data_IF_307671414820
#
_entry.id   IF_307671414820
#
_cell.length_a   1.000
_cell.length_b   1.000
_cell.length_c   1.000
_cell.angle_alpha   90.00
_cell.angle_beta   90.00
_cell.angle_gamma   90.00
#
_symmetry.space_group_name_H-M   'P 1'
#
loop_
_entity.id
_entity.type
_entity.pdbx_description
1 polymer ?
#
# COMPACT_ATOMS: atom_id res chain seq x y z
N UNK A 1 -10.76 27.75 -69.59
CA UNK A 1 -11.93 27.76 -70.73
C UNK A 1 -12.32 25.57 -70.70
N UNK A 2 -13.68 25.93 -70.60
CA UNK A 2 -14.83 24.97 -70.57
C UNK A 2 -14.81 23.79 -69.51
N UNK A 3 -16.39 24.44 -69.05
CA UNK A 3 -17.34 23.49 -69.16
C UNK A 3 -17.88 22.22 -68.86
N UNK A 4 -18.27 21.35 -67.78
CA UNK A 4 -19.66 21.30 -67.45
C UNK A 4 -19.96 19.95 -68.62
N UNK A 5 -20.61 18.77 -67.96
CA UNK A 5 -21.15 17.96 -68.70
C UNK A 5 -21.86 17.07 -67.21
N UNK A 6 -22.98 17.51 -66.74
CA UNK A 6 -23.74 16.94 -66.23
C UNK A 6 -25.03 15.76 -67.23
N UNK A 7 -24.76 14.89 -66.16
CA UNK A 7 -25.56 13.75 -66.57
C UNK A 7 -26.18 12.98 -65.50
N UNK A 8 -27.35 13.43 -65.34
CA UNK A 8 -28.80 12.97 -65.40
C UNK A 8 -29.46 11.79 -65.64
N UNK A 9 -29.03 10.60 -65.00
CA UNK A 9 -29.81 9.35 -64.90
C UNK A 9 -31.06 9.02 -64.03
N UNK A 10 -31.91 9.77 -64.64
CA UNK A 10 -33.35 8.89 -63.81
C UNK A 10 -33.73 7.57 -64.19
N UNK A 11 -33.25 6.90 -62.95
CA UNK A 11 -34.25 5.49 -63.15
C UNK A 11 -35.66 5.51 -62.77
N UNK A 12 -36.29 5.19 -63.26
CA UNK A 12 -37.81 4.62 -63.00
C UNK A 12 -37.92 3.64 -62.36
N UNK A 13 -38.25 3.95 -60.62
CA UNK A 13 -38.23 2.94 -60.16
C UNK A 13 -39.94 2.39 -59.93
N UNK A 14 -40.70 1.20 -61.21
CA UNK A 14 -42.52 0.88 -60.88
C UNK A 14 -41.94 0.09 -59.27
N UNK A 15 -42.94 1.32 -58.49
CA UNK A 15 -43.39 0.68 -57.06
C UNK A 15 -44.39 -0.79 -57.56
N UNK A 16 -43.77 -1.96 -57.30
CA UNK A 16 -44.67 -3.51 -57.06
C UNK A 16 -45.04 -3.34 -55.36
N UNK A 17 -46.01 -3.25 -54.63
CA UNK A 17 -46.49 -3.10 -53.34
C UNK A 17 -46.66 -5.00 -53.73
N UNK A 18 -45.67 -5.95 -52.87
CA UNK A 18 -46.24 -7.18 -52.55
C UNK A 18 -46.49 -6.73 -51.44
N UNK A 19 -47.90 -7.01 -50.62
CA UNK A 19 -48.04 -7.16 -48.86
C UNK A 19 -47.07 -8.25 -48.67
N UNK A 20 -45.99 -8.32 -48.36
CA UNK A 20 -45.25 -9.58 -47.58
C UNK A 20 -45.28 -9.20 -46.37
N UNK A 21 -46.58 -9.84 -45.35
CA UNK A 21 -47.04 -9.73 -43.92
C UNK A 21 -45.95 -11.00 -43.65
N UNK A 22 -45.00 -10.46 -43.13
CA UNK A 22 -43.74 -10.98 -42.17
C UNK A 22 -44.93 -11.68 -40.91
N UNK A 23 -44.93 -12.95 -40.71
CA UNK A 23 -45.39 -13.58 -39.40
C UNK A 23 -44.46 -12.38 -38.34
N UNK A 24 -45.42 -11.94 -37.09
CA UNK A 24 -44.69 -11.94 -35.85
C UNK A 24 -44.67 -13.24 -35.63
N UNK A 25 -42.99 -12.95 -35.57
CA UNK A 25 -41.79 -14.14 -34.36
C UNK A 25 -41.95 -13.43 -33.27
N UNK A 26 -43.06 -13.97 -31.86
CA UNK A 26 -42.56 -13.72 -30.98
C UNK A 26 -41.55 -13.75 -30.33
N UNK A 27 -40.59 -12.17 -29.73
CA UNK A 27 -39.70 -12.00 -29.76
C UNK A 27 -39.25 -13.19 -27.88
N UNK A 28 -38.99 -14.23 -28.22
CA UNK A 28 -38.35 -14.87 -27.07
C UNK A 28 -37.39 -14.20 -26.15
N UNK A 29 -37.77 -13.76 -25.20
CA UNK A 29 -37.15 -13.10 -23.70
C UNK A 29 -36.37 -14.02 -23.42
N UNK A 30 -35.43 -13.85 -23.48
CA UNK A 30 -34.44 -13.62 -23.35
C UNK A 30 -33.96 -14.41 -21.47
N UNK A 31 -33.71 -15.45 -21.55
CA UNK A 31 -33.58 -16.11 -20.33
C UNK A 31 -33.09 -14.60 -19.12
N UNK A 32 -33.41 -14.58 -18.21
CA UNK A 32 -32.95 -14.02 -17.09
C UNK A 32 -31.49 -14.13 -16.55
N UNK A 33 -30.36 -13.28 -17.00
CA UNK A 33 -28.94 -13.75 -16.77
C UNK A 33 -29.34 -13.96 -15.11
N UNK A 34 -28.53 -15.04 -14.73
CA UNK A 34 -28.40 -15.45 -12.89
C UNK A 34 -27.65 -14.35 -12.78
N UNK A 35 -27.86 -13.80 -11.28
CA UNK A 35 -26.88 -12.84 -10.58
C UNK A 35 -26.09 -13.37 -10.56
N UNK A 36 -24.81 -12.62 -10.80
CA UNK A 36 -23.61 -12.95 -10.50
C UNK A 36 -22.95 -13.50 -9.34
N UNK A 37 -22.47 -13.98 -9.31
CA UNK A 37 -22.10 -15.22 -8.23
C UNK A 37 -21.29 -14.51 -7.26
N UNK A 38 -21.13 -13.75 -6.62
CA UNK A 38 -20.72 -13.33 -5.72
C UNK A 38 -19.16 -13.93 -5.77
N UNK A 39 -17.88 -12.79 -5.25
CA UNK A 39 -16.69 -13.33 -5.47
C UNK A 39 -16.69 -14.38 -3.69
N UNK A 40 -16.58 -15.49 -3.97
CA UNK A 40 -16.36 -16.04 -2.34
C UNK A 40 -15.54 -15.56 -1.40
N UNK A 41 -14.51 -14.49 -1.66
CA UNK A 41 -13.74 -13.67 -0.99
C UNK A 41 -14.50 -12.35 -0.22
N UNK A 42 -15.20 -12.09 -0.96
CA UNK A 42 -15.92 -10.39 -0.28
C UNK A 42 -17.01 -11.02 0.41
N UNK A 43 -17.53 -12.88 -0.21
CA UNK A 43 -18.88 -13.06 0.71
C UNK A 43 -18.56 -13.29 2.20
N UNK A 44 -16.80 -14.19 1.98
CA UNK A 44 -16.61 -14.40 3.84
C UNK A 44 -16.20 -13.20 4.18
N UNK A 45 -15.71 -12.14 3.47
CA UNK A 45 -15.10 -10.96 4.02
C UNK A 45 -16.50 -10.02 4.83
N UNK A 46 -17.63 -10.05 3.96
CA UNK A 46 -19.16 -9.50 4.49
C UNK A 46 -19.66 -10.31 5.58
N UNK A 47 -19.18 -11.27 5.80
CA UNK A 47 -19.80 -12.08 7.05
C UNK A 47 -18.75 -11.93 8.28
N UNK A 48 -18.09 -11.69 8.09
CA UNK A 48 -16.79 -11.61 8.92
C UNK A 48 -16.92 -9.45 9.43
N UNK A 49 -16.63 -9.00 8.69
CA UNK A 49 -17.32 -7.35 9.16
C UNK A 49 -18.63 -7.48 9.34
N UNK A 50 -19.87 -8.39 9.28
CA UNK A 50 -20.77 -8.34 9.65
C UNK A 50 -21.67 -8.74 11.45
N UNK A 51 -19.90 -9.36 11.78
CA UNK A 51 -19.82 -10.18 13.50
C UNK A 51 -18.88 -8.93 14.11
N UNK A 52 -18.31 -8.01 13.66
CA UNK A 52 -17.27 -7.55 14.48
C UNK A 52 -18.47 -6.03 15.17
N UNK A 53 -17.76 -5.23 16.23
CA UNK A 53 -18.06 -4.67 16.73
C UNK A 53 -17.74 -3.23 16.40
N UNK A 54 -18.42 -1.83 16.81
CA UNK A 54 -17.86 -1.14 15.79
C UNK A 54 -16.20 -0.86 16.48
N UNK A 55 -15.77 -0.88 18.11
CA UNK A 55 -14.60 -1.06 18.21
C UNK A 55 -13.61 -1.85 17.69
N UNK A 56 -14.26 -2.89 17.69
CA UNK A 56 -13.12 -3.84 16.54
C UNK A 56 -13.11 -3.34 15.21
N UNK A 57 -14.24 -2.77 14.70
CA UNK A 57 -13.67 -1.97 13.56
C UNK A 57 -12.57 -1.11 13.11
N UNK A 58 -12.68 -0.33 14.67
CA UNK A 58 -11.97 0.90 14.45
C UNK A 58 -10.53 0.76 14.64
N UNK A 59 -10.56 0.02 15.90
CA UNK A 59 -9.22 -0.95 15.83
C UNK A 59 -8.78 -0.99 14.41
N UNK A 60 -9.19 -2.01 13.76
CA UNK A 60 -8.53 -2.31 12.48
C UNK A 60 -8.01 -1.17 11.81
N UNK A 61 -8.00 0.03 12.28
CA UNK A 61 -7.69 1.17 11.57
C UNK A 61 -6.05 1.86 11.92
N UNK A 62 -5.45 0.95 12.85
CA UNK A 62 -4.40 1.14 13.24
C UNK A 62 -3.58 0.44 13.36
N UNK A 63 -2.06 0.83 12.52
CA UNK A 63 -0.75 0.18 12.98
C UNK A 63 0.04 0.70 13.93
N UNK A 64 0.62 0.41 14.92
CA UNK A 64 1.05 1.04 16.22
C UNK A 64 2.09 0.43 16.31
N UNK A 65 3.65 1.37 17.09
CA UNK A 65 4.47 1.36 17.00
C UNK A 65 4.78 1.30 18.73
N UNK A 66 5.97 0.85 19.12
CA UNK A 66 5.88 0.78 20.78
C UNK A 66 7.38 1.22 21.56
N UNK A 67 7.62 1.58 22.32
CA UNK A 67 9.05 1.91 22.95
C UNK A 67 9.68 0.64 22.91
N UNK A 68 11.09 0.61 23.48
CA UNK A 68 11.98 -0.42 23.24
C UNK A 68 11.40 -1.57 24.66
N UNK A 69 11.79 -0.59 25.77
CA UNK A 69 11.42 -1.13 27.31
C UNK A 69 9.34 -1.05 27.39
N UNK A 70 8.67 -1.25 26.45
CA UNK A 70 7.42 -1.92 27.17
C UNK A 70 6.91 -3.14 26.73
N UNK A 71 6.67 -3.27 28.11
CA UNK A 71 6.14 -4.21 29.01
C UNK A 71 4.99 -5.11 28.14
N UNK A 72 4.88 -6.28 28.74
CA UNK A 72 4.03 -7.07 28.11
C UNK A 72 2.99 -7.15 28.41
N UNK A 73 2.32 -6.48 29.20
CA UNK A 73 0.67 -6.09 30.38
C UNK A 73 0.45 -4.94 29.20
N UNK A 74 1.81 -3.83 28.49
CA UNK A 74 1.17 -2.63 27.96
C UNK A 74 0.67 -3.44 26.41
N UNK A 75 1.99 -4.07 25.75
CA UNK A 75 1.58 -5.00 24.70
C UNK A 75 0.41 -5.42 24.50
N UNK A 76 -0.57 -6.58 25.56
CA UNK A 76 -1.97 -6.97 25.62
C UNK A 76 -2.62 -5.75 25.73
N UNK A 77 -2.81 -4.54 26.10
CA UNK A 77 -3.63 -3.64 26.11
C UNK A 77 -4.00 -3.31 24.76
N UNK A 78 -2.70 -2.78 23.94
CA UNK A 78 -2.62 -2.56 22.76
C UNK A 78 -3.92 -4.23 21.47
N UNK A 79 -3.47 -4.85 22.51
CA UNK A 79 -4.58 -6.11 21.68
C UNK A 79 -5.98 -6.06 22.29
N UNK A 80 -6.07 -5.63 23.52
CA UNK A 80 -7.17 -5.68 24.18
C UNK A 80 -8.31 -5.10 23.96
N UNK A 81 -7.74 -3.54 24.41
CA UNK A 81 -8.17 -2.18 24.59
C UNK A 81 -8.60 -1.80 22.80
N UNK A 82 -7.38 -1.55 22.30
CA UNK A 82 -7.27 -1.04 21.14
C UNK A 82 -7.58 -1.89 19.64
N UNK A 83 -7.26 -3.34 19.89
CA UNK A 83 -7.79 -4.23 19.19
C UNK A 83 -7.19 -3.93 17.80
N UNK A 84 -5.64 -3.44 17.69
CA UNK A 84 -5.05 -3.00 16.09
C UNK A 84 -5.13 -3.86 15.34
N UNK A 85 -4.92 -3.43 14.31
CA UNK A 85 -4.68 -4.19 12.97
C UNK A 85 -3.48 -4.89 13.03
N UNK A 86 -2.58 -4.05 13.58
CA UNK A 86 -0.97 -4.53 13.35
C UNK A 86 -0.05 -3.78 14.64
N UNK A 87 1.46 -3.89 14.22
CA UNK A 87 2.19 -3.51 14.27
C UNK A 87 3.31 -3.22 13.42
N UNK A 88 4.00 -1.80 13.92
CA UNK A 88 5.29 -1.96 13.24
C UNK A 88 6.43 -2.26 14.41
N UNK A 89 7.26 -2.74 13.85
CA UNK A 89 8.74 -2.96 14.47
C UNK A 89 9.90 -2.00 13.83
N UNK A 90 10.81 -1.53 14.80
CA UNK A 90 11.63 -0.85 14.52
C UNK A 90 13.03 -1.37 15.36
N UNK A 91 14.43 -1.11 15.09
CA UNK A 91 15.34 -1.74 15.53
C UNK A 91 15.57 -1.58 17.01
N UNK A 92 14.78 -0.75 17.53
CA UNK A 92 14.52 -0.31 19.12
C UNK A 92 13.83 -2.23 19.98
N UNK A 93 13.16 -2.58 19.06
CA UNK A 93 12.37 -3.34 19.51
C UNK A 93 13.42 -5.16 19.61
N UNK A 94 14.27 -5.39 19.30
CA UNK A 94 14.76 -6.21 19.33
C UNK A 94 16.27 -6.19 19.08
N UNK A 95 17.61 -6.66 19.81
CA UNK A 95 18.46 -6.98 19.32
C UNK A 95 18.99 -7.95 18.34
N UNK A 96 18.75 -8.87 17.99
CA UNK A 96 18.98 -10.16 17.35
C UNK A 96 17.87 -11.05 16.46
N UNK A 97 17.86 -12.23 15.60
CA UNK A 97 16.82 -12.40 15.20
C UNK A 97 16.22 -13.72 16.02
N UNK A 98 16.52 -13.81 17.04
CA UNK A 98 15.42 -14.95 18.63
C UNK A 98 14.79 -13.61 18.77
N UNK A 99 14.97 -12.97 19.37
CA UNK A 99 14.38 -11.84 20.14
C UNK A 99 13.34 -10.90 19.30
N UNK A 100 13.44 -11.00 17.76
CA UNK A 100 12.58 -10.35 16.85
C UNK A 100 11.50 -11.65 17.04
N UNK A 101 12.06 -13.24 16.47
CA UNK A 101 10.91 -13.85 16.38
C UNK A 101 10.42 -14.54 17.35
N UNK A 102 10.92 -14.41 18.77
CA UNK A 102 10.12 -14.51 20.03
C UNK A 102 9.34 -12.86 20.38
N UNK A 103 9.43 -11.82 20.23
CA UNK A 103 8.34 -11.12 19.76
C UNK A 103 7.47 -10.71 18.76
N UNK A 104 8.10 -11.47 18.07
CA UNK A 104 6.03 -11.56 17.04
C UNK A 104 5.78 -12.37 17.41
N UNK A 105 6.33 -13.68 17.87
CA UNK A 105 6.15 -15.04 18.46
C UNK A 105 4.55 -14.77 19.43
N UNK A 106 4.82 -13.83 20.02
CA UNK A 106 4.68 -13.52 21.77
C UNK A 106 2.96 -12.42 20.99
N UNK A 107 3.40 -11.45 20.31
CA UNK A 107 2.74 -10.78 20.01
C UNK A 107 1.24 -11.06 18.87
N UNK A 108 1.47 -12.43 18.38
CA UNK A 108 0.28 -13.07 17.85
C UNK A 108 0.26 -14.22 18.46
N UNK A 109 0.83 -14.85 19.20
CA UNK A 109 -0.35 -15.73 20.22
C UNK A 109 -1.20 -15.00 21.24
N UNK A 110 -0.61 -13.36 21.65
CA UNK A 110 -1.49 -12.80 22.58
C UNK A 110 -3.12 -12.48 21.38
N UNK A 111 -2.92 -12.34 20.47
CA UNK A 111 -4.02 -11.57 19.29
C UNK A 111 -4.69 -12.88 19.02
N UNK A 112 -4.39 -14.11 18.88
CA UNK A 112 -5.01 -15.00 18.70
C UNK A 112 -6.20 -15.52 19.40
N UNK A 113 -5.75 -15.18 20.67
CA UNK A 113 -6.60 -15.08 21.84
C UNK A 113 -7.92 -14.53 22.19
N UNK A 114 -7.78 -13.50 21.54
CA UNK A 114 -8.85 -11.93 21.59
C UNK A 114 -9.22 -11.80 20.75
N UNK A 115 -8.93 -11.64 19.39
CA UNK A 115 -9.35 -11.12 17.88
C UNK A 115 -9.63 -12.06 16.99
N UNK A 116 -10.63 -11.51 16.10
CA UNK A 116 -10.98 -13.06 14.94
C UNK A 116 -9.91 -12.34 13.70
N UNK A 117 -9.42 -11.83 13.98
CA UNK A 117 -8.18 -11.43 12.60
C UNK A 117 -6.86 -11.26 13.26
N UNK A 118 -6.48 -11.96 12.52
CA UNK A 118 -4.29 -11.90 12.44
C UNK A 118 -3.88 -10.63 12.16
N UNK A 119 -3.18 -10.71 13.17
CA UNK A 119 -2.41 -9.14 12.67
C UNK A 119 -1.69 -8.78 11.47
N UNK A 120 -0.97 -7.61 11.35
CA UNK A 120 -0.23 -7.44 10.60
C UNK A 120 0.87 -7.30 11.25
N UNK A 121 2.31 -7.52 10.74
CA UNK A 121 3.36 -7.48 11.62
C UNK A 121 4.45 -6.99 10.52
N UNK A 122 4.47 -5.88 10.86
CA UNK A 122 5.24 -4.95 9.32
C UNK A 122 6.64 -4.31 10.07
N UNK A 123 7.36 -3.68 8.79
CA UNK A 123 8.61 -3.20 9.34
C UNK A 123 9.05 -2.15 7.87
N UNK A 124 10.09 -1.51 7.93
CA UNK A 124 10.67 -0.80 7.15
C UNK A 124 11.90 -1.85 6.55
N UNK A 125 11.93 -3.01 5.51
CA UNK A 125 13.11 -3.00 4.79
C UNK A 125 12.95 -3.09 3.63
N UNK A 126 13.93 -1.73 3.10
CA UNK A 126 14.31 -1.37 1.91
C UNK A 126 15.41 -1.81 1.35
N UNK A 127 16.26 -2.23 2.34
CA UNK A 127 17.50 -2.68 1.71
C UNK A 127 18.58 -1.28 2.14
N UNK A 128 19.99 -1.40 2.11
CA UNK A 128 20.65 -0.43 2.11
C UNK A 128 20.22 0.46 3.40
N UNK A 129 20.40 1.76 2.94
CA UNK A 129 20.37 2.32 4.09
C UNK A 129 18.87 2.32 5.01
N UNK A 130 18.10 2.00 4.25
CA UNK A 130 16.66 1.80 5.30
C UNK A 130 16.33 0.48 5.28
N UNK A 131 17.13 -0.34 6.41
CA UNK A 131 17.50 -1.97 6.99
C UNK A 131 16.83 -1.83 8.63
N UNK A 132 16.25 -2.51 8.44
CA UNK A 132 15.60 -3.11 10.26
C UNK A 132 16.11 -4.64 10.33
N UNK A 133 16.47 -5.38 9.53
CA UNK A 133 16.53 -6.47 9.48
C UNK A 133 17.84 -6.96 11.10
N UNK A 134 17.84 -7.63 11.62
CA UNK A 134 18.62 -7.66 12.71
C UNK A 134 19.92 -8.31 11.94
N UNK A 135 21.15 -8.47 12.74
CA UNK A 135 22.62 -8.99 12.43
C UNK A 135 22.40 -10.48 11.97
N UNK A 136 23.49 -10.72 10.88
CA UNK A 136 23.27 -11.92 10.20
C UNK A 136 22.29 -12.17 9.12
N UNK A 137 21.05 -11.74 8.62
CA UNK A 137 20.25 -11.40 7.90
C UNK A 137 21.12 -10.49 6.57
N UNK A 138 20.03 -10.88 5.25
CA UNK A 138 20.55 -10.59 3.78
C UNK A 138 20.70 -9.13 3.80
N UNK A 139 21.71 -8.08 4.12
CA UNK A 139 21.69 -7.23 3.68
C UNK A 139 21.89 -6.45 2.40
N UNK A 140 20.84 -5.53 1.76
CA UNK A 140 21.13 -5.29 0.45
C UNK A 140 21.51 -3.91 0.31
N UNK A 141 22.44 -3.53 -1.08
CA UNK A 141 23.14 -2.41 -1.40
C UNK A 141 21.13 -1.46 -1.46
N UNK A 142 21.81 -0.22 -1.90
CA UNK A 142 21.03 0.99 -1.79
C UNK A 142 20.10 0.20 -3.36
N UNK A 143 18.81 0.59 -2.76
CA UNK A 143 18.23 0.80 -3.90
C UNK A 143 18.35 1.69 -5.52
N UNK A 144 19.32 2.50 -5.12
CA UNK A 144 19.96 3.34 -6.55
C UNK A 144 20.75 2.62 -7.31
N UNK A 145 21.65 1.41 -6.22
CA UNK A 145 22.50 1.12 -6.44
C UNK A 145 22.01 -0.51 -7.67
N UNK A 146 21.01 -0.57 -7.29
CA UNK A 146 20.56 -1.81 -7.74
C UNK A 146 19.37 -1.53 -9.22
N UNK A 147 18.75 -0.31 -8.88
CA UNK A 147 18.29 0.11 -10.47
C UNK A 147 19.63 0.29 -11.50
N UNK A 148 20.35 0.74 -11.11
CA UNK A 148 21.91 1.00 -12.22
C UNK A 148 22.43 -0.54 -12.78
N UNK A 149 21.75 -1.37 -12.04
CA UNK A 149 21.93 -2.69 -13.11
C UNK A 149 21.50 -2.89 -14.23
N UNK A 150 20.11 -2.19 -14.47
CA UNK A 150 19.09 -2.60 -15.30
C UNK A 150 18.93 -4.12 -14.73
N UNK A 151 18.69 -4.59 -14.37
CA UNK A 151 18.51 -6.30 -14.36
C UNK A 151 17.21 -6.25 -13.27
N UNK A 152 16.08 -6.28 -13.81
CA UNK A 152 14.53 -6.91 -12.98
C UNK A 152 14.97 -8.06 -12.35
N UNK A 153 15.32 -8.87 -13.16
CA UNK A 153 15.32 -10.44 -12.15
C UNK A 153 16.01 -10.13 -11.08
N UNK A 154 17.22 -9.26 -11.11
CA UNK A 154 18.06 -9.63 -9.96
C UNK A 154 16.78 -8.85 -8.46
N UNK A 155 16.04 -7.72 -9.20
CA UNK A 155 15.43 -7.30 -8.24
C UNK A 155 14.48 -7.99 -7.52
N UNK A 156 13.90 -8.76 -8.46
CA UNK A 156 12.63 -9.67 -8.12
C UNK A 156 12.98 -10.87 -7.10
N UNK A 157 14.35 -11.17 -7.30
CA UNK A 157 15.01 -12.28 -6.27
C UNK A 157 15.74 -11.54 -4.92
N UNK A 158 16.03 -10.02 -5.05
CA UNK A 158 15.85 -9.53 -3.71
C UNK A 158 14.57 -9.16 -2.88
N UNK A 159 13.82 -9.27 -3.85
CA UNK A 159 12.54 -9.14 -3.05
C UNK A 159 11.74 -10.16 -2.42
N UNK A 160 12.63 -11.47 -3.24
CA UNK A 160 12.47 -12.91 -2.54
C UNK A 160 12.44 -13.51 -1.29
N UNK A 161 13.95 -12.83 -1.49
CA UNK A 161 15.24 -13.13 -0.15
C UNK A 161 14.11 -12.26 1.01
N UNK A 162 13.89 -10.73 0.79
CA UNK A 162 13.84 -9.81 1.80
C UNK A 162 12.72 -10.71 2.29
N UNK A 163 11.47 -11.39 1.53
CA UNK A 163 10.35 -12.10 1.70
C UNK A 163 10.45 -12.97 3.04
N UNK A 164 10.74 -14.01 2.62
CA UNK A 164 11.63 -15.45 3.17
C UNK A 164 12.24 -15.16 4.68
N UNK A 165 13.38 -14.05 4.72
CA UNK A 165 13.92 -13.66 5.99
C UNK A 165 12.67 -12.96 6.61
N UNK A 166 12.11 -12.18 5.94
CA UNK A 166 10.58 -11.27 7.14
C UNK A 166 9.98 -12.49 7.54
N UNK A 167 9.40 -13.59 6.62
CA UNK A 167 8.55 -14.05 7.14
C UNK A 167 9.05 -15.55 8.26
N UNK A 168 10.24 -15.59 7.72
CA UNK A 168 10.72 -16.30 8.83
C UNK A 168 10.95 -15.82 10.53
N UNK A 169 11.10 -14.78 10.56
CA UNK A 169 10.63 -14.06 11.60
C UNK A 169 8.97 -14.00 12.33
N UNK A 170 8.04 -14.18 11.40
CA UNK A 170 6.54 -13.73 10.97
C UNK A 170 6.06 -12.80 10.82
N UNK A 171 6.93 -12.14 10.21
CA UNK A 171 6.60 -10.70 9.51
C UNK A 171 5.80 -10.86 8.55
N UNK A 172 5.04 -10.36 7.99
CA UNK A 172 4.11 -10.12 6.83
C UNK A 172 3.60 -8.93 6.25
N UNK A 173 4.14 -7.90 6.64
CA UNK A 173 4.54 -6.31 5.71
C UNK A 173 5.07 -5.65 5.57
N UNK A 174 5.84 -5.33 4.56
CA UNK A 174 6.61 -4.30 4.16
C UNK A 174 6.81 -3.33 3.96
N UNK A 175 6.66 -2.05 4.39
CA UNK A 175 6.73 -0.75 3.74
C UNK A 175 7.69 -0.27 3.12
N UNK A 176 7.78 -1.06 1.78
CA UNK A 176 8.85 -1.03 0.35
C UNK A 176 7.90 -1.41 -0.99
N UNK A 177 8.74 -1.30 -1.80
CA UNK A 177 9.56 -0.35 -2.07
C UNK A 177 9.67 1.38 -1.84
N UNK A 178 10.58 2.43 -2.12
CA UNK A 178 10.11 3.71 -2.72
C UNK A 178 10.16 3.62 -3.66
N UNK A 179 9.19 4.45 -4.48
CA UNK A 179 8.57 4.98 -5.50
C UNK A 179 8.97 5.65 -6.35
N UNK A 180 9.44 6.55 -5.52
CA UNK A 180 9.70 8.12 -5.76
C UNK A 180 10.61 8.72 -7.13
N UNK A 181 10.34 9.50 -7.86
CA UNK A 181 11.75 9.27 -8.91
C UNK A 181 12.87 10.63 -8.31
N UNK A 182 13.52 10.25 -8.49
CA UNK A 182 14.70 11.54 -7.65
C UNK A 182 15.80 11.79 -8.66
N UNK A 183 15.67 12.70 -9.24
CA UNK A 183 16.32 13.63 -10.28
C UNK A 183 17.46 14.58 -9.36
N UNK A 184 17.05 15.25 -8.24
CA UNK A 184 18.24 16.10 -7.79
C UNK A 184 19.48 15.09 -6.67
N UNK A 185 20.04 15.51 -7.09
CA UNK A 185 21.26 14.46 -5.99
C UNK A 185 21.20 15.17 -4.94
N UNK A 186 20.94 16.98 -4.40
CA UNK A 186 20.64 17.70 -3.46
C UNK A 186 19.64 16.37 -2.58
N UNK A 187 18.75 15.51 -2.92
CA UNK A 187 17.71 15.02 -2.34
C UNK A 187 18.47 14.07 -1.32
N UNK A 188 19.09 14.12 -0.55
CA UNK A 188 19.82 13.10 0.60
C UNK A 188 19.26 12.17 1.06
N UNK A 189 17.86 12.63 1.25
CA UNK A 189 16.54 11.79 2.03
C UNK A 189 16.40 10.27 1.07
N UNK A 190 16.34 10.69 -0.04
CA UNK A 190 15.69 9.35 -1.11
C UNK A 190 16.57 9.15 -2.04
N UNK A 191 17.31 9.82 -2.82
CA UNK A 191 18.27 9.55 -3.61
C UNK A 191 19.00 7.88 -3.95
N UNK A 192 19.41 7.62 -2.42
CA UNK A 192 19.91 6.48 -2.31
C UNK A 192 18.74 4.89 -2.18
N UNK A 193 17.52 5.89 -1.75
CA UNK A 193 16.47 4.89 -1.55
C UNK A 193 15.20 4.80 -2.85
N UNK A 194 15.43 5.29 -3.84
CA UNK A 194 14.98 5.72 -5.37
C UNK A 194 16.00 4.68 -6.07
N UNK A 195 15.23 3.46 -6.89
CA UNK A 195 15.61 2.91 -8.09
C UNK A 195 16.16 3.94 -9.68
N UNK A 196 16.24 5.29 -9.26
CA UNK A 196 16.27 6.35 -10.99
C UNK A 196 15.79 7.34 -10.50
N UNK A 197 16.02 7.70 -11.44
CA UNK A 197 15.80 9.10 -12.02
C UNK A 197 14.75 9.40 -13.22
N UNK A 198 14.01 8.11 -13.22
CA UNK A 198 12.91 8.39 -14.72
C UNK A 198 11.86 6.99 -14.20
N UNK A 199 10.73 7.41 -14.65
CA UNK A 199 9.37 6.72 -14.49
C UNK A 199 9.93 5.05 -14.99
N UNK A 200 10.35 5.07 -16.05
CA UNK A 200 10.58 3.25 -16.55
C UNK A 200 11.62 2.81 -15.70
N UNK A 201 12.57 3.69 -15.30
CA UNK A 201 13.33 2.70 -14.45
C UNK A 201 12.83 2.45 -13.15
N UNK A 202 12.45 2.87 -12.71
CA UNK A 202 11.72 3.09 -11.19
C UNK A 202 10.20 1.87 -10.97
N UNK A 203 9.52 2.28 -12.39
CA UNK A 203 8.60 1.44 -12.16
C UNK A 203 8.98 -0.12 -12.59
N UNK A 204 10.35 -0.87 -13.51
CA UNK A 204 10.49 -1.44 -13.77
C UNK A 204 11.27 -2.24 -12.60
N UNK A 205 12.22 -1.50 -12.15
CA UNK A 205 12.77 -2.22 -10.52
C UNK A 205 12.01 -2.07 -9.58
N UNK A 206 10.77 -1.51 -8.94
CA UNK A 206 9.82 -1.59 -8.31
C UNK A 206 8.57 -2.28 -8.44
N UNK A 207 8.23 -2.69 -9.27
CA UNK A 207 7.53 -3.71 -9.51
C UNK A 207 7.76 -5.13 -9.31
N UNK A 208 9.29 -5.22 -10.13
CA UNK A 208 9.88 -6.43 -9.77
C UNK A 208 10.39 -6.90 -8.06
N UNK A 209 10.39 -5.65 -7.55
CA UNK A 209 10.52 -5.89 -6.09
C UNK A 209 9.14 -6.18 -5.45
N UNK A 210 8.13 -5.40 -5.80
CA UNK A 210 7.07 -6.60 -5.25
C UNK A 210 6.48 -7.19 -5.48
N UNK A 211 6.87 -7.86 -6.68
CA UNK A 211 6.59 -9.40 -6.85
C UNK A 211 7.28 -10.04 -6.38
N UNK A 212 8.46 -9.97 -6.22
CA UNK A 212 9.30 -10.75 -5.36
C UNK A 212 8.65 -10.57 -3.84
N UNK A 213 8.10 -9.90 -3.28
CA UNK A 213 7.93 -9.72 -1.63
C UNK A 213 6.41 -10.50 -2.19
N UNK A 214 5.77 -10.26 -3.29
CA UNK A 214 4.05 -10.83 -2.88
C UNK A 214 4.57 -12.18 -2.84
N UNK A 215 5.19 -12.86 -3.93
CA UNK A 215 5.53 -14.23 -4.54
C UNK A 215 5.82 -15.13 -3.09
N UNK A 216 6.03 -14.59 -2.58
CA UNK A 216 6.79 -15.50 -1.00
C UNK A 216 4.96 -15.18 -0.01
N UNK A 217 4.18 -14.14 -0.50
CA UNK A 217 3.32 -14.17 0.48
C UNK A 217 3.18 -12.76 1.61
N UNK A 218 4.30 -12.12 1.75
CA UNK A 218 4.60 -10.69 1.90
C UNK A 218 3.73 -9.76 1.62
N UNK A 219 3.40 -8.80 2.15
CA UNK A 219 2.29 -7.46 1.32
C UNK A 219 3.39 -6.44 1.31
N UNK A 220 3.48 -6.57 0.16
CA UNK A 220 4.24 -5.11 -0.45
C UNK A 220 3.44 -3.49 -0.09
N UNK A 221 4.32 -2.52 0.06
CA UNK A 221 3.87 -1.25 0.40
C UNK A 221 4.59 0.10 0.11
N UNK A 222 4.50 0.30 -1.43
CA UNK A 222 5.08 0.85 -2.07
C UNK A 222 4.95 2.51 -1.48
N UNK A 223 5.60 3.62 -1.81
CA UNK A 223 5.90 4.76 -0.84
C UNK A 223 6.75 5.37 -1.88
N UNK A 224 6.50 7.05 -1.47
CA UNK A 224 5.08 7.96 -0.65
C UNK A 224 4.23 8.39 -1.81
N UNK A 225 3.24 7.65 -1.95
CA UNK A 225 2.44 8.34 -2.79
C UNK A 225 1.68 9.54 -2.54
N UNK A 226 1.42 10.54 -3.35
CA UNK A 226 1.45 10.30 -5.15
C UNK A 226 3.22 10.35 -5.63
N UNK A 227 4.16 10.84 -4.62
CA UNK A 227 5.48 10.49 -5.22
C UNK A 227 6.09 11.84 -4.61
N UNK A 228 7.42 11.56 -3.78
CA UNK A 228 8.08 12.55 -2.76
C UNK A 228 9.39 12.92 -3.46
N UNK A 229 9.63 12.38 -4.46
CA UNK A 229 11.19 12.78 -5.35
C UNK A 229 11.79 14.17 -6.04
N UNK A 230 10.43 15.03 -5.92
CA UNK A 230 10.43 16.41 -6.40
C UNK A 230 10.66 17.72 -5.69
N UNK A 231 10.85 16.77 -4.17
CA UNK A 231 11.53 17.61 -3.20
C UNK A 231 13.01 17.41 -2.37
N UNK A 232 13.47 18.33 -2.36
CA UNK A 232 14.80 18.05 -1.01
C UNK A 232 14.09 18.33 0.30
N UNK A 233 12.97 18.65 0.97
CA UNK A 233 12.33 18.80 2.24
C UNK A 233 11.71 17.49 2.68
N UNK A 234 12.39 17.23 3.78
CA UNK A 234 12.09 16.09 4.93
C UNK A 234 10.71 16.55 5.29
N UNK A 235 9.59 15.52 4.89
CA UNK A 235 8.05 15.45 5.72
C UNK A 235 8.64 15.26 7.64
N UNK A 236 9.54 14.83 7.89
CA UNK A 236 9.59 14.90 9.86
C UNK A 236 9.89 15.96 10.21
N UNK A 237 10.64 16.70 9.20
CA UNK A 237 10.71 18.14 9.63
C UNK A 237 9.68 19.70 9.57
N UNK A 238 9.00 19.46 8.17
CA UNK A 238 7.81 20.57 7.80
C UNK A 238 7.03 19.84 6.31
N UNK A 239 5.53 20.18 6.28
CA UNK A 239 4.85 19.85 4.95
C UNK A 239 5.72 20.01 3.81
N UNK A 240 6.59 19.29 3.19
CA UNK A 240 7.09 19.28 2.04
C UNK A 240 6.00 19.97 0.70
N UNK A 241 6.38 20.35 -0.08
CA UNK A 241 5.43 21.17 -1.07
C UNK A 241 6.02 21.36 -2.30
N UNK A 242 5.20 20.52 -3.08
CA UNK A 242 5.65 20.12 -4.75
C UNK A 242 5.08 20.85 -5.69
N UNK A 243 5.26 21.96 -6.37
CA UNK A 243 4.98 22.96 -7.50
C UNK A 243 4.91 22.58 -8.80
N UNK A 244 4.32 20.79 -9.07
CA UNK A 244 4.21 20.62 -10.22
C UNK A 244 2.85 20.54 -10.45
N UNK A 245 2.45 20.55 -12.06
CA UNK A 245 1.48 20.91 -13.00
C UNK A 245 1.19 19.08 -13.08
N UNK A 246 -0.56 19.29 -13.14
CA UNK A 246 -1.75 17.73 -13.47
C UNK A 246 -0.51 17.03 -14.39
N UNK A 247 -0.03 17.70 -15.35
CA UNK A 247 0.49 16.72 -16.77
C UNK A 247 1.89 16.08 -16.03
N UNK A 248 3.15 16.80 -15.63
CA UNK A 248 3.75 16.67 -15.03
C UNK A 248 3.46 15.05 -13.97
N UNK A 249 2.75 15.03 -13.43
CA UNK A 249 1.91 14.31 -12.15
C UNK A 249 1.93 13.43 -12.86
N UNK A 250 1.00 12.98 -13.57
CA UNK A 250 0.61 11.88 -14.34
C UNK A 250 1.45 11.11 -15.36
N UNK A 251 2.28 12.12 -16.30
CA UNK A 251 3.25 11.37 -17.06
C UNK A 251 4.60 10.68 -16.16
N UNK A 252 4.50 11.40 -15.17
CA UNK A 252 6.26 11.10 -14.35
C UNK A 252 5.94 10.67 -12.58
N UNK A 253 5.30 11.11 -11.91
CA UNK A 253 5.03 11.07 -10.34
C UNK A 253 4.15 9.44 -10.45
N UNK A 254 3.21 9.54 -10.99
CA UNK A 254 2.24 8.51 -10.82
C UNK A 254 2.54 7.17 -11.41
N UNK A 255 3.33 7.36 -12.46
CA UNK A 255 3.40 6.40 -13.62
C UNK A 255 4.42 5.19 -12.70
N UNK A 256 5.21 4.81 -11.89
CA UNK A 256 4.87 3.68 -11.17
C UNK A 256 4.63 3.07 -10.38
N UNK A 257 3.60 4.17 -9.81
CA UNK A 257 2.29 3.86 -8.48
C UNK A 257 1.70 3.18 -9.63
N UNK A 258 0.76 3.69 -10.57
CA UNK A 258 0.38 3.01 -11.40
C UNK A 258 0.63 1.78 -12.08
N UNK A 259 2.26 1.19 -12.32
CA UNK A 259 2.81 0.21 -12.77
C UNK A 259 2.41 -0.94 -11.93
N UNK A 260 2.88 -0.41 -10.63
CA UNK A 260 2.41 -1.07 -8.91
C UNK A 260 1.21 -1.91 -8.75
N UNK A 261 -0.01 -1.00 -9.10
CA UNK A 261 -1.15 -1.65 -9.33
C UNK A 261 -1.99 -2.27 -9.97
N UNK A 262 -1.52 -2.45 -11.21
CA UNK A 262 -1.80 -2.75 -12.55
C UNK A 262 -0.79 -4.54 -12.23
N UNK A 263 -0.18 -4.41 -11.33
CA UNK A 263 0.58 -6.03 -11.10
C UNK A 263 0.15 -6.20 -9.65
N UNK A 264 -1.28 -6.19 -9.52
CA UNK A 264 -1.88 -6.20 -8.08
C UNK A 264 -1.52 -6.54 -6.65
N UNK A 265 -1.02 -5.03 -6.60
CA UNK A 265 -0.86 -4.67 -5.07
C UNK A 265 -2.06 -4.48 -4.64
N UNK A 266 -1.30 -4.87 -3.08
CA UNK A 266 -2.86 -5.03 -1.59
C UNK A 266 -2.17 -3.30 -1.31
N UNK A 267 -1.42 -3.14 -0.88
CA UNK A 267 -1.57 -2.02 0.04
C UNK A 267 -0.48 -1.09 -0.80
N UNK A 268 -0.67 0.58 -0.69
CA UNK A 268 0.30 1.70 -0.91
C UNK A 268 -0.32 2.46 0.59
N UNK A 269 1.50 3.43 0.40
CA UNK A 269 1.76 4.12 1.77
C UNK A 269 1.18 5.90 1.24
N UNK A 270 0.71 6.43 1.79
CA UNK A 270 0.49 7.77 1.65
C UNK A 270 1.30 8.83 2.07
N UNK A 271 2.15 9.44 1.47
CA UNK A 271 2.97 10.68 1.32
C UNK A 271 2.39 11.61 2.29
N UNK A 272 3.38 12.29 3.37
CA UNK A 272 2.76 13.61 3.70
C UNK A 272 3.14 14.97 2.81
N UNK A 273 2.84 15.17 1.89
CA UNK A 273 2.90 16.02 0.79
C UNK A 273 2.06 16.59 -0.40
N UNK A 274 2.20 17.95 0.17
CA UNK A 274 1.24 18.97 -1.08
C UNK A 274 1.39 19.35 -1.78
N UNK A 275 0.61 19.28 -2.77
CA UNK A 275 0.67 20.01 -4.44
C UNK A 275 -0.59 20.88 -4.66
N UNK A 276 -0.16 21.82 -4.13
CA UNK A 276 -0.96 23.13 -4.52
C UNK A 276 -1.74 23.34 -6.08
N UNK A 277 -1.00 23.20 -6.55
CA UNK A 277 -1.02 23.57 -8.21
C UNK A 277 -1.95 22.47 -8.66
N UNK A 278 -2.25 21.08 -7.65
CA UNK A 278 -2.90 20.10 -8.28
C UNK A 278 -4.59 20.04 -7.64
N UNK A 279 -3.91 19.99 -6.02
CA UNK A 279 -5.04 20.01 -5.13
C UNK A 279 -4.94 21.47 -4.38
N UNK A 280 -5.68 22.17 -4.96
CA UNK A 280 -6.17 23.75 -4.34
C UNK A 280 -6.24 23.69 -2.74
N UNK A 281 -6.22 22.90 -2.10
CA UNK A 281 -6.99 22.90 -1.01
C UNK A 281 -5.60 23.31 -0.08
N UNK A 282 -4.09 22.25 -0.73
CA UNK A 282 -3.15 22.48 0.09
C UNK A 282 -2.98 21.79 1.51
N UNK A 283 -3.81 20.76 1.53
CA UNK A 283 -3.55 19.90 2.15
C UNK A 283 -2.41 18.81 1.92
N UNK A 284 -1.49 17.60 3.07
CA UNK A 284 -1.16 16.64 1.96
C UNK A 284 -1.68 15.55 1.82
N UNK A 285 -1.36 14.95 0.84
CA UNK A 285 -1.66 13.88 0.02
C UNK A 285 -2.68 13.09 0.87
N UNK A 286 -2.72 12.61 2.14
CA UNK A 286 -2.94 11.86 3.14
C UNK A 286 -4.06 12.37 3.83
N UNK A 287 -4.69 13.43 3.48
CA UNK A 287 -5.71 14.02 3.86
C UNK A 287 -6.69 14.88 2.52
N UNK A 288 -6.26 14.29 1.61
CA UNK A 288 -7.11 15.23 -0.07
C UNK A 288 -7.41 13.77 -0.27
N UNK A 289 -8.91 13.96 -0.43
CA UNK A 289 -10.38 13.07 -1.43
C UNK A 289 -9.38 13.15 -2.75
N UNK A 290 -8.91 14.65 -3.09
CA UNK A 290 -8.75 14.18 -4.72
C UNK A 290 -7.40 13.37 -4.82
N UNK A 291 -6.83 12.89 -4.09
CA UNK A 291 -5.35 12.14 -4.45
C UNK A 291 -5.94 10.64 -3.68
N UNK A 292 -6.07 10.73 -2.67
CA UNK A 292 -6.70 9.08 -2.05
C UNK A 292 -7.89 8.55 -2.65
N UNK A 293 -8.94 9.36 -3.15
CA UNK A 293 -10.39 8.88 -3.43
C UNK A 293 -10.35 8.89 -5.37
N UNK A 294 -9.86 10.33 -5.71
CA UNK A 294 -10.39 10.48 -7.41
C UNK A 294 -9.34 9.89 -7.98
N UNK A 295 -7.76 10.06 -7.90
CA UNK A 295 -6.64 9.55 -8.34
C UNK A 295 -6.58 7.92 -8.32
N UNK A 296 -6.19 7.80 -6.48
CA UNK A 296 -6.28 6.62 -6.11
C UNK A 296 -7.08 5.90 -6.54
N UNK A 297 -8.38 5.72 -6.13
CA UNK A 297 -9.63 4.82 -6.39
C UNK A 297 -10.12 4.50 -7.26
N UNK A 298 -10.41 5.83 -8.37
CA UNK A 298 -11.35 6.16 -9.19
C UNK A 298 -10.40 6.15 -10.54
N UNK A 299 -9.06 6.89 -10.94
CA UNK A 299 -8.84 6.64 -12.05
C UNK A 299 -7.73 5.66 -12.21
N UNK A 300 -6.60 5.16 -11.27
CA UNK A 300 -5.85 3.75 -11.12
C UNK A 300 -6.42 2.78 -10.72
N UNK A 301 -7.79 2.65 -10.47
CA UNK A 301 -8.40 1.62 -9.99
C UNK A 301 -7.88 0.50 -9.09
N UNK A 302 -7.44 1.53 -7.63
CA UNK A 302 -6.82 0.74 -6.51
C UNK A 302 -7.79 -0.03 -5.86
N UNK A 303 -7.91 -0.79 -5.55
CA UNK A 303 -8.89 -1.59 -4.21
C UNK A 303 -8.34 -2.04 -2.95
N UNK A 304 -7.18 -2.05 -2.91
CA UNK A 304 -6.53 -2.50 -1.66
C UNK A 304 -6.40 -1.27 -0.96
N UNK A 305 -5.58 -1.80 -0.01
CA UNK A 305 -5.57 -0.76 1.33
C UNK A 305 -4.41 0.52 1.35
N UNK A 306 -4.82 1.84 1.84
CA UNK A 306 -4.45 3.09 1.56
C UNK A 306 -3.80 3.32 3.47
N UNK A 307 -2.55 3.29 3.34
CA UNK A 307 -2.26 3.19 4.77
C UNK A 307 -1.29 4.62 5.03
N UNK A 308 -1.24 5.35 6.05
CA UNK A 308 -0.39 6.98 6.40
C UNK A 308 0.78 6.60 6.28
N UNK A 309 1.76 7.11 5.77
CA UNK A 309 3.12 7.58 6.59
C UNK A 309 2.72 7.64 7.95
N UNK A 310 3.97 7.89 8.85
CA UNK A 310 3.70 7.84 10.45
C UNK A 310 2.89 9.11 10.34
N UNK A 311 1.48 9.35 11.06
CA UNK A 311 1.31 9.96 11.85
C UNK A 311 2.08 11.52 12.33
N UNK A 312 2.82 10.73 13.51
CA UNK A 312 3.96 11.80 14.53
C UNK A 312 5.04 12.62 13.49
N UNK A 313 5.08 12.43 12.36
CA UNK A 313 5.73 13.61 11.05
C UNK A 313 5.15 14.64 11.44
N UNK A 314 6.22 15.53 11.30
CA UNK A 314 5.43 17.24 11.14
C UNK A 314 4.86 17.56 10.14
N UNK A 315 5.20 16.67 8.89
CA UNK A 315 4.35 17.26 7.08
C UNK A 315 3.33 16.70 7.43
N UNK A 316 2.35 16.22 8.60
CA UNK A 316 1.18 15.38 9.00
C UNK A 316 0.24 16.59 9.19
N UNK A 317 0.50 17.27 10.40
CA UNK A 317 -0.39 18.24 10.99
C UNK A 317 0.13 19.86 10.36
N UNK A 318 -0.15 20.17 8.79
CA UNK A 318 0.89 21.07 8.74
C UNK A 318 0.46 22.50 8.71
N UNK A 319 -0.80 23.00 9.72
CA UNK A 319 -1.60 23.93 9.52
C UNK A 319 -2.01 24.27 11.31
N UNK A 320 -2.90 24.61 11.32
CA UNK A 320 -4.11 25.00 12.40
C UNK A 320 -4.51 24.10 13.17
N UNK A 321 -4.64 22.98 12.34
CA UNK A 321 -5.70 21.91 12.72
C UNK A 321 -5.47 20.87 13.76
N UNK A 322 -6.24 20.46 14.59
CA UNK A 322 -5.86 19.78 15.48
C UNK A 322 -5.77 18.00 15.26
N UNK A 323 -5.00 17.62 16.24
CA UNK A 323 -4.73 15.90 15.44
C UNK A 323 -5.90 14.99 14.99
N UNK A 324 -7.13 15.69 15.91
CA UNK A 324 -8.39 14.86 15.94
C UNK A 324 -8.84 15.44 14.35
N UNK A 325 -8.88 16.63 14.13
CA UNK A 325 -9.39 17.18 12.62
C UNK A 325 -8.73 16.74 11.41
N UNK A 326 -7.17 16.28 11.48
CA UNK A 326 -6.63 16.09 10.79
C UNK A 326 -6.68 14.18 10.40
N UNK A 327 -6.93 13.59 11.80
CA UNK A 327 -7.54 12.28 11.79
C UNK A 327 -8.64 11.97 10.57
N UNK A 328 -9.90 12.30 11.44
CA UNK A 328 -10.94 12.76 10.59
C UNK A 328 -11.24 13.09 9.19
N UNK A 329 -10.19 13.82 8.83
CA UNK A 329 -10.03 14.33 7.52
C UNK A 329 -9.66 13.27 6.33
N UNK A 330 -8.52 12.87 6.77
CA UNK A 330 -7.50 11.87 6.36
C UNK A 330 -8.85 10.75 6.30
N UNK A 331 -9.34 9.95 6.91
CA UNK A 331 -10.21 9.13 7.11
C UNK A 331 -11.47 9.41 5.94
N UNK A 332 -11.79 10.33 5.95
CA UNK A 332 -13.00 10.66 5.49
C UNK A 332 -12.22 11.06 3.75
N UNK A 333 -11.09 11.15 3.56
CA UNK A 333 -10.34 11.40 2.28
C UNK A 333 -10.05 10.30 1.42
N UNK A 334 -10.28 9.09 2.03
CA UNK A 334 -9.92 7.68 1.63
C UNK A 334 -8.82 6.92 2.44
N UNK A 335 -8.23 7.29 3.25
CA UNK A 335 -7.24 6.89 3.95
C UNK A 335 -7.93 5.51 4.94
N UNK A 336 -7.27 4.59 4.47
CA UNK A 336 -8.42 3.08 5.30
C UNK A 336 -7.66 3.03 6.78
N UNK A 337 -5.70 3.06 7.41
CA UNK A 337 -5.11 2.58 8.12
C UNK A 337 -4.26 3.54 8.65
N UNK A 338 -4.02 4.39 9.70
CA UNK A 338 -3.00 5.14 10.33
C UNK A 338 -1.74 4.57 11.10
N UNK A 339 -0.49 4.63 10.56
CA UNK A 339 0.70 4.06 11.12
C UNK A 339 1.03 5.52 12.22
N UNK A 340 1.27 4.93 13.93
CA UNK A 340 1.61 5.78 14.62
C UNK A 340 2.74 5.00 15.63
N UNK A 341 3.62 5.55 15.18
CA UNK A 341 5.18 4.74 15.64
C UNK A 341 5.90 4.79 16.77
N UNK A 342 5.34 5.35 17.62
CA UNK A 342 6.06 6.18 18.67
C UNK A 342 5.51 6.39 19.99
N UNK A 343 4.63 7.42 19.81
CA UNK A 343 3.30 7.70 21.11
C UNK A 343 2.64 7.37 21.21
N UNK A 344 2.09 6.66 22.42
CA UNK A 344 1.38 6.11 22.95
C UNK A 344 0.00 7.43 23.32
N UNK A 345 0.30 8.39 23.88
CA UNK A 345 -0.52 9.35 23.78
C UNK A 345 -1.29 9.90 22.45
N UNK A 346 -0.46 9.71 21.46
CA UNK A 346 -0.81 10.43 20.39
C UNK A 346 -1.91 9.01 19.35
N UNK A 347 -1.40 7.78 20.13
CA UNK A 347 -2.32 6.53 19.79
C UNK A 347 -3.71 6.74 20.38
N UNK A 348 -3.38 6.99 21.65
CA UNK A 348 -4.35 7.26 22.25
C UNK A 348 -5.55 7.96 21.77
N UNK A 349 -5.15 9.51 21.45
CA UNK A 349 -5.39 10.44 20.87
C UNK A 349 -6.83 9.98 19.53
N UNK A 350 -5.73 9.45 18.72
CA UNK A 350 -6.26 8.84 17.40
C UNK A 350 -7.27 7.84 17.55
N UNK A 351 -7.78 7.06 18.71
CA UNK A 351 -8.09 6.10 18.74
C UNK A 351 -9.31 6.62 19.45
N UNK A 352 -9.12 7.79 20.00
CA UNK A 352 -10.40 8.61 21.02
C UNK A 352 -11.14 9.40 19.71
N UNK A 353 -10.66 9.97 19.24
CA UNK A 353 -10.73 10.83 17.55
C UNK A 353 -11.81 10.09 16.85
N UNK A 354 -11.38 8.65 16.18
CA UNK A 354 -11.75 7.87 15.19
C UNK A 354 -13.30 7.14 16.36
N UNK A 355 -13.20 7.56 17.20
CA UNK A 355 -14.41 6.29 18.24
C UNK A 355 -15.67 7.54 18.56
N UNK A 356 -15.15 8.77 18.75
CA UNK A 356 -16.08 9.74 18.94
C UNK A 356 -16.83 10.27 17.34
N UNK A 357 -15.82 10.33 16.66
CA UNK A 357 -16.25 10.59 15.46
C UNK A 357 -17.48 9.58 14.80
N UNK A 358 -16.92 8.09 14.92
CA UNK A 358 -17.90 7.08 14.32
C UNK A 358 -19.33 7.72 15.19
N UNK A 359 -19.14 7.78 16.83
CA UNK A 359 -20.56 8.06 17.30
C UNK A 359 -21.43 8.97 16.91
N UNK A 360 -20.61 9.92 16.75
CA UNK A 360 -21.64 11.82 16.51
C UNK A 360 -21.77 11.62 14.97
N UNK A 361 -21.18 10.75 14.33
CA UNK A 361 -21.81 10.38 13.11
C UNK A 361 -20.85 11.55 11.96
N UNK A 362 -19.68 12.07 12.25
CA UNK A 362 -18.62 12.41 11.48
C UNK A 362 -18.30 12.07 10.36
N UNK A 363 -17.90 10.37 10.58
CA UNK A 363 -17.65 9.44 10.35
C UNK A 363 -18.69 8.53 10.01
N UNK A 364 -19.26 8.26 9.09
CA UNK A 364 -20.24 7.48 8.80
C UNK A 364 -20.20 5.87 8.64
N UNK A 365 -20.89 4.86 8.91
CA UNK A 365 -21.10 3.94 9.33
C UNK A 365 -20.11 3.14 8.38
N UNK A 366 -20.84 3.64 6.65
CA UNK A 366 -20.38 2.97 5.82
C UNK A 366 -19.34 3.47 5.52
N UNK A 367 -18.57 4.47 5.71
CA UNK A 367 -17.18 5.08 5.25
C UNK A 367 -16.01 3.97 6.07
N UNK A 368 -16.42 3.64 7.43
CA UNK A 368 -15.65 2.84 8.14
C UNK A 368 -15.81 1.31 7.96
N UNK A 369 -17.12 0.67 7.31
CA UNK A 369 -17.35 -0.56 6.86
C UNK A 369 -16.49 -0.85 5.32
N UNK A 370 -16.48 0.13 4.41
CA UNK A 370 -15.89 0.11 3.71
C UNK A 370 -14.59 -0.31 3.42
N UNK A 371 -13.72 0.44 4.64
CA UNK A 371 -12.02 0.30 5.30
C UNK A 371 -11.62 -1.14 5.23
N UNK A 372 -12.68 -0.74 6.56
CA UNK A 372 -12.54 -2.47 7.15
C UNK A 372 -12.44 -3.47 6.24
N UNK A 373 -13.76 -3.60 5.51
CA UNK A 373 -13.66 -4.81 4.32
C UNK A 373 -12.53 -4.81 3.67
N UNK A 374 -11.42 -3.71 2.57
CA UNK A 374 -10.53 -3.29 2.52
C UNK A 374 -9.08 -4.46 3.25
N UNK A 375 -9.34 -4.38 4.51
CA UNK A 375 -8.27 -4.80 5.61
C UNK A 375 -8.82 -6.55 5.80
N UNK A 376 -9.62 -6.82 5.79
CA UNK A 376 -10.28 -8.08 5.77
C UNK A 376 -9.52 -8.66 4.88
N UNK A 377 -10.59 -8.17 3.47
CA UNK A 377 -9.82 -9.00 2.44
C UNK A 377 -8.83 -9.28 1.85
N UNK A 378 -7.91 -8.16 1.88
CA UNK A 378 -6.66 -8.14 2.19
C UNK A 378 -5.70 -9.34 3.22
N UNK A 379 -6.22 -9.38 4.51
CA UNK A 379 -5.77 -10.62 5.24
C UNK A 379 -5.98 -11.77 4.67
N UNK A 380 -7.55 -12.21 4.11
CA UNK A 380 -8.06 -13.33 3.69
C UNK A 380 -7.07 -13.71 2.40
N UNK A 381 -6.69 -12.34 1.43
CA UNK A 381 -6.02 -12.79 0.23
C UNK A 381 -4.35 -13.09 0.41
N UNK A 382 -4.08 -12.92 1.26
CA UNK A 382 -2.88 -12.95 1.59
C UNK A 382 -2.89 -14.45 2.85
N UNK A 383 -4.16 -15.13 3.30
CA UNK A 383 -4.03 -16.01 4.33
C UNK A 383 -3.37 -15.44 5.35
N UNK A 384 -3.03 -14.58 6.26
CA UNK A 384 -2.51 -14.26 7.14
C UNK A 384 -3.32 -15.10 8.24
N UNK A 385 -2.08 -15.13 9.10
CA UNK A 385 -2.13 -16.51 10.02
C UNK A 385 -1.56 -15.77 11.54
N UNK A 386 -2.00 -15.78 12.71
CA UNK A 386 -1.23 -15.52 14.31
C UNK A 386 -0.70 -16.94 14.63
N UNK A 387 -0.61 -17.82 13.67
CA UNK A 387 0.24 -19.30 13.85
C UNK A 387 1.83 -19.07 13.49
N UNK A 388 3.15 -19.22 13.81
CA UNK A 388 4.44 -18.95 13.42
C UNK A 388 4.19 -19.72 12.03
N UNK A 389 5.03 -19.52 11.17
CA UNK A 389 5.07 -20.37 10.10
C UNK A 389 5.86 -21.83 10.19
N UNK A 390 7.01 -20.94 10.51
CA UNK A 390 8.21 -21.96 11.23
C UNK A 390 8.46 -22.00 12.39
N UNK A 391 8.95 -23.45 13.12
CA UNK A 391 9.99 -23.17 14.00
C UNK A 391 11.37 -22.69 14.46
N UNK A 392 11.31 -22.34 15.63
CA UNK A 392 12.57 -21.00 15.79
C UNK A 392 13.75 -21.63 14.67
N UNK A 393 14.32 -22.97 14.88
CA UNK A 393 15.53 -23.63 14.53
C UNK A 393 15.32 -23.60 12.87
N UNK A 394 13.90 -23.63 12.13
CA UNK A 394 13.99 -23.72 11.08
C UNK A 394 13.89 -22.08 10.22
N UNK A 395 13.23 -21.20 11.21
CA UNK A 395 13.98 -19.72 10.92
C UNK A 395 15.26 -19.18 10.65
N UNK A 396 15.47 -19.80 11.84
CA UNK A 396 17.47 -19.27 11.58
C UNK A 396 17.98 -20.31 10.27
N UNK A 397 17.93 -21.59 10.13
CA UNK A 397 18.13 -21.84 8.69
C UNK A 397 17.71 -21.10 7.55
N UNK A 398 16.85 -20.57 7.46
CA UNK A 398 16.21 -19.17 6.55
C UNK A 398 16.89 -17.77 6.40
N UNK A 399 17.15 -17.78 7.47
CA UNK A 399 17.62 -16.42 7.97
C UNK A 399 19.10 -16.19 7.29
N UNK A 400 19.32 -15.16 6.75
CA UNK A 400 20.56 -15.41 6.24
C UNK A 400 21.12 -16.64 5.50
N UNK A 401 20.49 -17.47 5.28
CA UNK A 401 20.86 -18.04 4.28
C UNK A 401 22.27 -18.22 3.17
N UNK A 402 22.80 -19.53 2.66
CA UNK A 402 23.98 -19.54 2.27
C UNK A 402 23.37 -18.99 0.62
N UNK A 403 22.21 -19.30 0.59
CA UNK A 403 21.61 -19.21 -0.83
C UNK A 403 21.36 -17.63 -0.99
N UNK A 404 20.29 -17.22 0.09
CA UNK A 404 20.09 -15.71 0.23
C UNK A 404 21.81 -15.15 -0.40
N UNK A 405 22.85 -15.08 0.78
CA UNK A 405 23.93 -14.77 0.41
C UNK A 405 24.53 -14.82 -1.24
N UNK A 406 23.97 -15.41 -1.72
CA UNK A 406 24.28 -16.11 -3.04
C UNK A 406 24.12 -14.96 -3.95
N UNK A 407 22.69 -14.52 -3.63
CA UNK A 407 21.61 -13.61 -4.62
C UNK A 407 22.49 -12.26 -4.15
N UNK A 408 22.48 -12.36 -3.22
CA UNK A 408 23.30 -10.41 -2.89
C UNK A 408 24.59 -10.66 -3.57
N UNK A 409 25.71 -11.74 -3.50
CA UNK A 409 26.82 -11.66 -4.40
C UNK A 409 26.42 -11.80 -5.48
N UNK A 410 25.62 -12.10 -6.37
CA UNK A 410 25.17 -12.55 -7.40
C UNK A 410 25.29 -10.59 -8.02
N UNK A 411 23.65 -10.15 -7.09
CA UNK A 411 23.83 -8.19 -7.25
C UNK A 411 25.18 -7.44 -6.86
N UNK A 412 25.62 -7.50 -6.26
CA UNK A 412 27.29 -6.94 -6.34
C UNK A 412 27.43 -7.05 -7.12
N UNK A 413 27.94 -8.38 -7.84
CA UNK A 413 28.93 -8.48 -8.82
C UNK A 413 28.94 -7.94 -10.08
N UNK A 414 27.07 -7.76 -10.27
CA UNK A 414 26.54 -6.81 -11.54
C UNK A 414 26.76 -5.44 -11.23
N UNK A 415 26.33 -5.18 -10.14
CA UNK A 415 26.88 -3.61 -9.64
C UNK A 415 27.93 -3.00 -9.90
N UNK A 416 29.37 -3.96 -9.77
CA UNK A 416 30.78 -3.70 -9.94
C UNK A 416 31.08 -3.60 -11.44
N UNK A 417 30.55 -4.56 -11.74
CA UNK A 417 30.29 -4.55 -13.50
C UNK A 417 29.37 -3.39 -14.45
N UNK A 418 28.69 -2.52 -13.84
CA UNK A 418 28.01 -1.85 -14.23
C UNK A 418 29.18 -0.32 -13.90
N UNK A 419 29.70 0.40 -13.00
CA UNK A 419 30.61 1.34 -12.86
C UNK A 419 31.31 1.31 -13.87
#
# INVERSE_FOLDING_TARGET
LKKLFLIIIAILILSLTSNCTVPDVPEEEAPPVPPAQKDPLEERAEQILSKMTPEEKIGQLLIVGFPEDTSKEALQDYIDKFKVCGFILFKRNYTDFDSQYSLVKSLKEMNSLKNPLPLFISIDEEGGTVSRLPKGGTHFPDAQQVGKTGDPDLTYREGEVIAEELKASGINLNFAPDLDIVESKENKLLIKRSYGSTPEIVSLHGTSFINGLQSKGVIAVPKHFPGHGGTDVDSHGKLPVIEIDKTTMQSRELVPFKAAVDAGLDAIMAGHIAFPKIDPSGLPATMSGYFLTDVLRKEMGFNGISISDDIEMQGYMSGKETLEECVITSFNAGLDVFVIGHTREIQDNVLNSLQDACSDGRISEERLNESVLRIIKVKLKRELSDTMKYEIEEAREIFGSNGHKAVLEELNSKIRSTK
#
